data_IF_221834308314
#
_entry.id   IF_221834308314
#
_cell.length_a   1.000
_cell.length_b   1.000
_cell.length_c   1.000
_cell.angle_alpha   90.00
_cell.angle_beta   90.00
_cell.angle_gamma   90.00
#
_symmetry.space_group_name_H-M   'P 1'
#
loop_
_entity.id
_entity.type
_entity.pdbx_description
1 polymer ?
#
# COMPACT_ATOMS: atom_id res chain seq x y z
N UNK A 1 4.15 2.39 1.56
CA UNK A 1 5.15 1.79 2.75
C UNK A 1 5.45 1.03 2.91
N UNK A 2 6.46 0.63 3.32
CA UNK A 2 7.24 -0.06 3.79
C UNK A 2 7.11 -0.92 4.85
N UNK A 3 7.49 -1.90 5.38
CA UNK A 3 7.68 -2.68 6.34
C UNK A 3 9.36 -2.07 6.91
N UNK A 4 9.47 -2.27 7.93
CA UNK A 4 10.86 -1.87 9.03
C UNK A 4 10.93 -2.84 10.20
N UNK A 5 11.97 -3.70 10.05
CA UNK A 5 11.86 -4.13 11.55
C UNK A 5 12.48 -3.52 12.54
N UNK A 6 12.41 -3.56 13.74
CA UNK A 6 13.19 -3.33 15.22
C UNK A 6 13.32 -4.18 16.12
N UNK A 7 15.11 -4.47 16.11
CA UNK A 7 15.88 -5.86 16.88
C UNK A 7 14.93 -5.29 18.11
N UNK A 8 15.34 -4.05 18.60
CA UNK A 8 14.91 -4.34 20.43
C UNK A 8 13.77 -4.26 20.58
N UNK A 9 13.03 -3.31 20.15
CA UNK A 9 11.33 -3.03 20.28
C UNK A 9 10.96 -4.83 19.94
N UNK A 10 11.06 -5.78 18.84
CA UNK A 10 11.02 -6.94 18.34
C UNK A 10 9.63 -6.66 17.70
N UNK A 11 9.72 -6.19 16.94
CA UNK A 11 8.62 -5.22 15.63
C UNK A 11 8.49 -5.10 15.00
N UNK A 12 7.69 -5.02 14.18
CA UNK A 12 7.60 -4.34 12.42
C UNK A 12 6.51 -3.22 12.47
N UNK A 13 7.26 -1.92 12.49
CA UNK A 13 6.39 -0.83 11.48
C UNK A 13 6.34 -0.71 10.34
N UNK A 14 5.40 -0.29 9.83
CA UNK A 14 4.76 0.51 8.23
C UNK A 14 4.39 1.66 8.03
N UNK A 15 5.66 2.49 7.79
CA UNK A 15 5.54 3.89 7.15
C UNK A 15 6.28 3.92 5.90
N UNK A 16 5.75 5.59 5.51
CA UNK A 16 6.72 6.58 4.44
C UNK A 16 8.71 6.78 4.94
N UNK A 17 9.00 6.91 3.81
CA UNK A 17 10.32 7.36 3.70
C UNK A 17 11.32 6.54 4.42
N UNK A 18 12.35 6.99 5.25
CA UNK A 18 13.64 6.50 5.82
C UNK A 18 13.02 5.77 7.14
N UNK A 19 14.10 4.45 7.64
CA UNK A 19 13.86 3.96 8.61
C UNK A 19 14.02 4.72 9.79
N UNK A 20 13.48 4.82 10.93
CA UNK A 20 13.28 5.13 12.13
C UNK A 20 14.75 4.77 13.29
N UNK A 21 15.07 5.27 13.88
CA UNK A 21 16.76 5.00 14.97
C UNK A 21 16.08 3.38 15.68
N UNK A 22 16.83 2.54 14.99
CA UNK A 22 16.85 1.30 15.57
C UNK A 22 15.90 0.45 14.34
N UNK A 23 15.55 0.91 13.58
CA UNK A 23 15.05 0.25 12.35
C UNK A 23 15.76 -0.28 11.09
N UNK A 24 15.31 -1.01 10.44
CA UNK A 24 15.93 -1.52 8.71
C UNK A 24 14.98 -1.51 8.03
N UNK A 25 15.14 -1.44 7.07
CA UNK A 25 14.08 -1.04 5.89
C UNK A 25 13.83 -2.13 5.18
N UNK A 26 12.61 -2.93 5.03
CA UNK A 26 12.19 -3.98 3.89
C UNK A 26 11.45 -3.98 2.90
N UNK A 27 10.71 -4.96 2.60
CA UNK A 27 9.37 -4.54 1.46
C UNK A 27 8.90 -3.47 1.79
N UNK A 28 8.32 -3.28 0.70
CA UNK A 28 7.19 -2.96 0.18
C UNK A 28 5.45 -3.54 0.92
N UNK A 29 5.35 -3.13 1.92
CA UNK A 29 3.48 -3.79 2.27
C UNK A 29 2.76 -3.42 1.47
N UNK A 30 2.25 -2.26 1.07
CA UNK A 30 1.25 -1.60 0.73
C UNK A 30 1.47 -0.18 -0.27
N UNK A 31 0.70 0.17 -1.22
CA UNK A 31 0.79 1.58 -1.86
C UNK A 31 -0.64 2.23 -0.30
N UNK A 32 -0.31 3.75 -0.59
CA UNK A 32 -1.47 4.77 0.66
C UNK A 32 -0.73 6.18 -0.23
N UNK A 33 -2.00 6.63 0.09
CA UNK A 33 -1.61 8.35 -0.05
C UNK A 33 -0.28 9.04 0.48
N UNK A 34 0.22 9.27 -0.10
CA UNK A 34 1.07 10.86 0.72
C UNK A 34 0.25 11.99 1.55
N UNK A 35 -0.83 12.20 0.56
CA UNK A 35 -1.52 13.99 0.40
C UNK A 35 -2.83 13.52 1.28
N UNK A 36 -3.73 13.79 1.71
CA UNK A 36 -5.20 14.03 1.80
C UNK A 36 -5.81 13.89 0.40
N UNK A 37 -6.73 12.83 0.44
CA UNK A 37 -7.42 12.83 -0.75
C UNK A 37 -9.07 12.76 -0.43
N UNK A 38 -9.97 13.10 -1.14
CA UNK A 38 -11.25 13.19 -0.76
C UNK A 38 -11.81 11.68 -0.10
N UNK A 39 -12.64 11.61 0.90
CA UNK A 39 -13.08 10.62 1.46
C UNK A 39 -11.86 9.73 2.74
N UNK A 40 -10.44 9.93 2.13
CA UNK A 40 -9.35 9.14 2.87
C UNK A 40 -9.23 10.11 4.27
N UNK A 41 -8.43 9.70 5.87
CA UNK A 41 -8.67 9.67 6.84
C UNK A 41 -7.13 9.61 7.06
N UNK A 42 -5.90 10.92 8.06
CA UNK A 42 -4.89 9.87 8.54
C UNK A 42 -4.72 9.19 9.37
N UNK A 43 -3.80 8.07 8.69
CA UNK A 43 -3.46 7.09 9.88
C UNK A 43 -1.79 7.50 10.16
N UNK A 44 -2.06 7.71 11.82
CA UNK A 44 -0.85 7.99 12.71
C UNK A 44 -0.01 6.71 12.93
N UNK A 45 1.29 6.99 13.68
CA UNK A 45 1.18 5.64 14.50
C UNK A 45 1.14 6.38 16.01
N UNK A 46 0.80 5.00 16.99
CA UNK A 46 1.08 5.24 18.10
C UNK A 46 1.45 4.74 19.03
N UNK A 47 2.37 4.84 19.81
CA UNK A 47 3.24 4.22 21.03
C UNK A 47 2.26 3.96 22.17
N UNK A 48 1.89 2.27 22.17
CA UNK A 48 1.65 1.79 23.63
C UNK A 48 2.24 1.38 24.67
N UNK A 49 2.51 2.23 25.72
CA UNK A 49 3.19 2.01 26.53
C UNK A 49 3.70 0.62 27.46
N UNK A 50 1.95 0.32 27.65
CA UNK A 50 1.87 -1.11 28.41
C UNK A 50 2.98 -2.49 27.56
N UNK A 51 2.32 -2.46 25.89
CA UNK A 51 2.61 -3.24 25.44
C UNK A 51 4.27 -3.35 24.14
N UNK A 52 4.75 -1.75 24.67
CA UNK A 52 5.83 -1.40 24.04
C UNK A 52 6.25 -1.94 22.75
N UNK A 53 5.46 -1.06 22.16
CA UNK A 53 5.17 -1.07 20.05
C UNK A 53 4.13 0.01 19.53
N UNK A 54 4.68 0.03 17.96
CA UNK A 54 3.98 0.97 17.99
C UNK A 54 2.29 0.08 17.26
N UNK A 55 1.36 1.03 16.79
CA UNK A 55 0.13 0.82 16.75
C UNK A 55 -0.44 1.73 15.74
N UNK A 56 -0.94 1.64 14.78
CA UNK A 56 -1.18 2.16 13.15
C UNK A 56 -2.64 1.92 12.79
N UNK A 57 -3.51 3.62 13.62
CA UNK A 57 -5.04 3.45 13.02
C UNK A 57 -5.98 5.04 12.97
N UNK A 58 -6.76 5.08 12.93
CA UNK A 58 -6.99 6.33 12.13
C UNK A 58 -8.01 6.86 13.54
N UNK A 59 -7.62 8.34 13.44
CA UNK A 59 -8.75 9.00 14.56
C UNK A 59 -7.31 9.38 16.04
N UNK A 60 -7.89 9.52 17.69
CA UNK A 60 -7.70 9.52 18.37
C UNK A 60 -6.76 8.28 19.18
N UNK A 61 -5.89 8.92 20.03
CA UNK A 61 -5.34 8.12 20.58
C UNK A 61 -6.18 7.55 21.61
N UNK A 62 -6.01 5.75 22.08
CA UNK A 62 -6.69 5.15 22.69
C UNK A 62 -6.36 5.12 24.39
N UNK A 63 -6.65 4.76 25.25
CA UNK A 63 -5.86 4.49 26.89
C UNK A 63 -4.80 4.15 26.17
N UNK A 64 -3.83 4.60 26.90
CA UNK A 64 -2.04 4.04 27.15
C UNK A 64 -1.45 4.07 25.66
N UNK A 65 -1.68 4.75 24.74
CA UNK A 65 -1.61 5.08 23.65
C UNK A 65 -0.70 6.68 23.26
N UNK A 66 0.07 6.94 22.70
CA UNK A 66 0.85 7.81 22.81
C UNK A 66 0.92 8.38 21.07
N UNK A 67 0.22 9.31 20.69
CA UNK A 67 0.10 9.65 19.26
C UNK A 67 1.71 10.66 19.00
N UNK A 68 2.10 9.26 17.82
CA UNK A 68 3.22 9.87 17.04
C UNK A 68 2.46 10.69 15.88
N UNK A 69 3.56 10.60 14.58
CA UNK A 69 3.27 11.34 13.56
C UNK A 69 2.66 10.75 12.33
N UNK A 70 1.87 11.46 12.11
CA UNK A 70 1.36 10.98 10.03
C UNK A 70 1.86 10.12 9.55
N UNK A 71 1.44 9.39 8.97
CA UNK A 71 2.38 8.43 8.38
C UNK A 71 1.84 8.70 7.11
N UNK A 72 0.44 8.55 6.77
CA UNK A 72 -0.13 8.37 5.56
C UNK A 72 -1.81 8.89 5.53
N UNK A 73 -2.17 8.63 4.55
CA UNK A 73 -3.92 8.59 3.97
C UNK A 73 -4.47 7.42 3.87
N UNK A 74 -5.12 6.84 3.71
CA UNK A 74 -6.14 5.54 4.02
C UNK A 74 -7.93 6.01 3.95
N UNK A 75 -8.22 5.17 3.64
CA UNK A 75 -10.02 5.10 3.61
C UNK A 75 -10.32 4.37 4.69
N UNK A 76 -11.57 5.19 5.81
CA UNK A 76 -12.06 4.68 7.27
C UNK A 76 -12.79 3.37 6.32
N UNK A 77 -13.58 3.21 5.18
CA UNK A 77 -14.61 2.16 4.72
C UNK A 77 -14.34 1.74 3.33
N UNK A 78 -14.81 0.10 3.18
CA UNK A 78 -14.62 -0.07 2.01
C UNK A 78 -14.98 0.70 1.16
N UNK A 79 -14.56 1.03 -0.32
CA UNK A 79 -14.71 1.45 -1.64
C UNK A 79 -14.29 0.40 -2.71
N UNK A 80 -14.75 1.16 -4.33
CA UNK A 80 -14.53 0.29 -5.06
C UNK A 80 -12.54 0.50 -5.02
N UNK A 81 -11.86 -0.24 -5.52
CA UNK A 81 -10.07 -0.24 -5.86
C UNK A 81 -9.91 -0.54 -4.73
N UNK A 82 -10.30 -0.83 -3.42
CA UNK A 82 -9.44 -0.09 -2.55
C UNK A 82 -9.45 -2.30 -1.72
N UNK A 83 -8.63 -2.24 -0.94
CA UNK A 83 -8.39 -3.46 -0.39
C UNK A 83 -8.02 -2.96 1.33
N UNK A 84 -8.35 -3.89 1.95
CA UNK A 84 -8.54 -3.65 3.72
C UNK A 84 -6.91 -4.25 3.99
N UNK A 85 -6.55 -3.54 4.62
CA UNK A 85 -5.15 -3.95 4.98
C UNK A 85 -5.65 -4.50 6.64
N UNK A 86 -4.84 -5.70 7.31
CA UNK A 86 -5.62 -6.16 8.33
C UNK A 86 -4.15 -5.65 9.34
N UNK A 87 -4.35 -6.30 10.91
CA UNK A 87 -3.19 -6.80 11.68
C UNK A 87 -3.76 -8.08 12.00
N UNK A 88 -2.33 -8.65 11.69
CA UNK A 88 -2.12 -10.23 12.57
C UNK A 88 -1.23 -10.01 13.49
N UNK A 89 -1.71 -11.03 14.28
CA UNK A 89 -0.77 -11.66 15.41
C UNK A 89 -0.09 -12.87 15.19
N UNK A 90 1.05 -12.48 15.60
CA UNK A 90 1.93 -13.57 15.12
C UNK A 90 2.36 -14.29 16.49
N UNK A 91 2.01 -15.55 17.28
CA UNK A 91 2.21 -16.11 18.44
C UNK A 91 3.74 -16.03 18.73
N UNK A 92 4.34 -16.54 17.63
CA UNK A 92 5.62 -17.39 17.76
C UNK A 92 6.86 -16.18 18.22
N UNK A 93 6.71 -15.11 18.32
CA UNK A 93 7.70 -13.70 18.38
C UNK A 93 6.87 -12.80 19.33
N UNK A 94 5.28 -12.91 18.97
CA UNK A 94 4.50 -12.13 19.89
C UNK A 94 4.20 -10.88 19.51
N UNK A 95 4.34 -10.49 18.19
CA UNK A 95 4.58 -8.89 17.12
C UNK A 95 2.76 -9.32 16.47
N UNK A 96 2.34 -7.83 16.13
CA UNK A 96 1.50 -7.69 15.47
C UNK A 96 2.52 -7.46 14.01
N UNK A 97 1.73 -7.63 12.75
CA UNK A 97 1.85 -7.16 11.49
C UNK A 97 0.82 -6.77 10.47
N UNK A 98 1.15 -5.92 9.83
CA UNK A 98 0.14 -5.14 8.84
C UNK A 98 0.33 -5.34 7.48
N UNK A 99 -0.16 -5.96 6.63
CA UNK A 99 -0.47 -5.96 5.73
C UNK A 99 -1.85 -6.56 4.71
N UNK A 100 -1.85 -6.31 3.85
CA UNK A 100 -3.13 -6.81 3.00
C UNK A 100 -3.44 -8.43 2.67
N UNK A 101 -4.48 -8.86 2.17
CA UNK A 101 -4.73 -10.38 2.31
C UNK A 101 -4.68 -11.25 2.87
N UNK A 102 -3.61 -12.37 3.00
CA UNK A 102 -4.03 -13.83 4.10
C UNK A 102 -2.97 -13.14 5.00
N UNK A 103 -3.52 -13.89 5.76
CA UNK A 103 -2.42 -14.22 7.45
C UNK A 103 -0.82 -14.66 6.73
N UNK A 104 0.34 -14.53 6.77
CA UNK A 104 1.23 -15.42 7.12
C UNK A 104 1.00 -16.79 7.52
N UNK A 105 2.07 -17.57 7.17
CA UNK A 105 2.14 -18.97 7.74
C UNK A 105 2.84 -18.56 9.63
N UNK A 106 1.82 -19.29 10.67
CA UNK A 106 1.42 -18.91 12.01
C UNK A 106 0.82 -17.77 12.32
N UNK A 107 -0.22 -16.88 11.67
CA UNK A 107 -0.59 -15.36 12.08
C UNK A 107 -1.72 -15.94 11.77
N UNK A 108 -2.82 -15.33 12.87
CA UNK A 108 -4.05 -14.98 13.30
C UNK A 108 -4.27 -13.93 12.84
N UNK A 109 -5.75 -13.53 11.45
CA UNK A 109 -5.69 -12.52 11.42
C UNK A 109 -7.05 -11.62 12.57
N UNK A 110 -6.92 -10.15 13.29
CA UNK A 110 -7.62 -9.70 13.89
C UNK A 110 -8.73 -8.86 13.64
N UNK A 111 -8.29 -7.95 12.84
CA UNK A 111 -9.46 -7.11 11.86
C UNK A 111 -8.86 -6.39 11.06
N UNK A 112 -9.78 -5.59 9.91
CA UNK A 112 -9.76 -4.83 9.14
C UNK A 112 -9.05 -3.45 10.01
N UNK A 113 -7.95 -2.61 9.85
CA UNK A 113 -7.54 -0.98 9.90
C UNK A 113 -8.14 -0.31 9.55
N UNK A 114 -7.81 -0.67 7.80
CA UNK A 114 -8.61 0.51 6.93
C UNK A 114 -8.53 0.33 5.64
N UNK A 115 -8.70 1.10 4.64
CA UNK A 115 -8.42 0.24 3.26
C UNK A 115 -7.63 1.47 2.71
N UNK A 116 -6.38 0.67 1.96
CA UNK A 116 -5.61 1.13 1.16
C UNK A 116 -6.13 0.59 -0.68
N UNK A 117 -5.74 1.79 -1.42
CA UNK A 117 -5.78 1.61 -2.74
C UNK A 117 -5.34 0.03 -3.18
N UNK A 118 -6.09 -0.63 -4.22
CA UNK A 118 -5.58 -2.00 -4.95
C UNK A 118 -4.33 -1.03 -5.54
N UNK A 119 -3.18 -1.87 -6.08
CA UNK A 119 -2.17 -1.17 -7.36
C UNK A 119 -2.94 -0.40 -8.31
N UNK A 120 -4.33 -0.82 -8.69
CA UNK A 120 -5.41 0.14 -9.33
C UNK A 120 -5.66 1.53 -9.11
N UNK A 121 -4.84 1.84 -8.49
CA UNK A 121 -5.76 3.58 -8.46
C UNK A 121 -6.14 4.08 -9.47
N UNK A 122 -6.62 4.20 -9.93
CA UNK A 122 -7.74 5.10 -10.88
C UNK A 122 -7.51 6.17 -10.13
N UNK A 123 -6.79 7.35 -10.06
CA UNK A 123 -6.79 8.46 -9.99
C UNK A 123 -7.64 9.34 -10.58
N UNK A 124 -8.80 8.86 -10.47
CA UNK A 124 -9.78 9.58 -11.22
C UNK A 124 -11.12 9.60 -11.03
N UNK A 125 -11.77 10.86 -10.54
CA UNK A 125 -12.63 10.81 -11.04
C UNK A 125 -13.42 11.10 -12.57
N UNK A 126 -12.61 10.42 -13.07
CA UNK A 126 -12.97 10.32 -14.72
C UNK A 126 -13.13 9.48 -14.56
N UNK A 127 -14.80 8.78 -15.10
CA UNK A 127 -15.12 7.95 -15.83
C UNK A 127 -14.60 6.89 -16.35
N UNK A 128 -14.63 5.83 -15.05
CA UNK A 128 -14.45 4.07 -15.75
C UNK A 128 -15.39 3.83 -16.81
N UNK A 129 -15.04 3.52 -17.72
CA UNK A 129 -15.17 2.45 -18.59
C UNK A 129 -14.17 1.39 -19.11
N UNK A 130 -14.47 0.30 -18.39
CA UNK A 130 -14.25 -1.08 -18.32
C UNK A 130 -12.67 -1.20 -18.58
N UNK A 131 -12.06 -1.85 -17.62
CA UNK A 131 -10.92 -2.39 -17.67
C UNK A 131 -10.39 -3.44 -16.94
N UNK A 132 -10.89 -4.76 -16.72
CA UNK A 132 -10.87 -5.75 -15.51
C UNK A 132 -10.10 -6.58 -15.99
N UNK A 133 -9.22 -5.96 -16.94
CA UNK A 133 -7.81 -6.76 -17.26
C UNK A 133 -6.29 -6.52 -18.40
N UNK A 134 -6.39 -5.36 -17.28
CA UNK A 134 -5.44 -4.05 -18.60
C UNK A 134 -4.17 -4.66 -18.62
N UNK A 135 -3.58 -6.01 -18.51
CA UNK A 135 -2.02 -6.06 -18.23
C UNK A 135 -2.24 -7.56 -18.81
N UNK A 136 -1.66 -8.67 -19.73
CA UNK A 136 -1.51 -9.78 -20.25
C UNK A 136 0.36 -9.76 -20.17
N UNK A 137 0.53 -10.56 -19.12
CA UNK A 137 1.80 -11.13 -18.96
C UNK A 137 2.13 -11.86 -20.11
N UNK A 138 3.63 -11.66 -20.32
CA UNK A 138 4.01 -12.80 -21.09
C UNK A 138 3.74 -12.41 -22.76
N UNK A 139 2.35 -11.46 -22.97
CA UNK A 139 2.40 -11.02 -24.28
C UNK A 139 2.90 -9.79 -24.53
N UNK A 140 3.61 -10.17 -26.08
CA UNK A 140 3.64 -8.76 -26.83
C UNK A 140 3.05 -8.68 -28.03
N UNK A 141 2.30 -7.31 -28.52
CA UNK A 141 1.64 -6.95 -29.27
C UNK A 141 2.60 -6.35 -30.41
N UNK A 142 2.14 -6.74 -31.72
CA UNK A 142 2.39 -5.99 -32.83
C UNK A 142 1.27 -5.59 -33.67
N UNK A 143 1.61 -4.38 -34.76
CA UNK A 143 3.03 -3.91 -35.12
C UNK A 143 3.86 -3.06 -34.15
N UNK A 144 5.05 -3.38 -33.63
CA UNK A 144 5.63 -1.98 -32.83
C UNK A 144 5.85 -0.55 -33.51
N UNK A 145 5.48 0.21 -32.41
CA UNK A 145 5.72 1.24 -32.39
C UNK A 145 6.85 1.80 -32.21
N UNK A 146 7.83 2.87 -31.77
CA UNK A 146 8.87 3.38 -31.53
C UNK A 146 9.02 3.16 -30.48
N UNK A 147 9.88 2.60 -29.55
CA UNK A 147 10.38 2.34 -27.98
C UNK A 147 10.50 3.90 -27.27
N UNK A 148 9.49 4.02 -26.30
CA UNK A 148 9.47 5.51 -25.60
C UNK A 148 10.60 4.30 -24.10
N UNK A 149 11.57 5.48 -23.48
CA UNK A 149 12.16 5.02 -22.61
C UNK A 149 11.37 5.39 -21.31
N UNK A 150 10.16 4.85 -21.14
CA UNK A 150 9.25 5.07 -19.56
C UNK A 150 9.49 3.70 -19.15
N UNK A 151 9.86 3.67 -17.76
CA UNK A 151 10.20 2.82 -16.87
C UNK A 151 9.63 1.87 -15.90
N UNK A 152 7.79 2.08 -16.49
CA UNK A 152 7.30 1.20 -16.02
C UNK A 152 6.09 0.62 -17.09
N UNK A 153 4.77 -0.33 -16.88
CA UNK A 153 4.30 -0.66 -17.96
C UNK A 153 2.97 -0.02 -17.57
N UNK A 154 2.72 0.87 -16.67
CA UNK A 154 1.85 2.18 -16.06
C UNK A 154 1.94 3.38 -16.84
N UNK A 155 3.14 3.81 -16.62
CA UNK A 155 3.60 4.93 -17.79
C UNK A 155 3.06 4.59 -19.46
N UNK A 156 3.45 3.29 -19.89
CA UNK A 156 3.39 2.96 -21.01
C UNK A 156 1.67 2.89 -21.38
N UNK A 157 0.99 2.67 -20.37
CA UNK A 157 -0.64 2.51 -20.63
C UNK A 157 -1.05 4.12 -20.62
N UNK A 158 -0.57 4.25 -19.68
CA UNK A 158 -1.23 6.03 -19.53
C UNK A 158 -0.85 6.62 -20.86
N UNK A 159 0.93 6.70 -21.73
CA UNK A 159 0.64 7.23 -22.70
C UNK A 159 -0.23 6.11 -24.17
N UNK A 160 -0.36 5.29 -24.14
CA UNK A 160 -1.04 4.78 -24.79
C UNK A 160 -2.38 5.43 -24.96
N UNK A 161 -3.18 5.35 -23.71
CA UNK A 161 -4.45 6.11 -23.60
C UNK A 161 -4.73 7.39 -23.95
N UNK A 162 -3.52 8.19 -23.69
CA UNK A 162 -3.25 9.67 -24.51
C UNK A 162 -3.07 9.60 -25.74
N UNK A 163 -2.68 8.79 -26.44
CA UNK A 163 -2.37 8.60 -28.23
C UNK A 163 -3.78 8.03 -28.79
N UNK A 164 -4.06 9.13 -29.53
CA UNK A 164 -5.59 8.72 -30.35
C UNK A 164 -5.51 7.52 -31.38
N UNK A 165 -4.18 6.99 -32.04
CA UNK A 165 -3.88 5.89 -32.30
C UNK A 165 -3.32 4.69 -31.72
N UNK A 166 -2.80 4.62 -30.12
CA UNK A 166 -2.14 3.43 -29.86
C UNK A 166 -3.92 2.74 -29.53
N UNK A 167 -3.89 1.44 -30.25
CA UNK A 167 -4.87 0.11 -29.63
C UNK A 167 -4.10 -0.55 -28.38
N UNK A 168 -2.61 -0.91 -28.13
CA UNK A 168 -2.24 -1.52 -27.51
C UNK A 168 -0.86 -0.86 -27.34
N UNK A 169 -0.08 -1.30 -26.01
CA UNK A 169 1.36 -1.28 -26.09
C UNK A 169 1.80 -2.32 -25.45
N UNK A 170 3.48 -2.81 -25.09
CA UNK A 170 3.98 -3.66 -24.89
C UNK A 170 5.16 -3.02 -23.63
N UNK A 171 5.65 -3.92 -23.18
CA UNK A 171 6.36 -3.42 -21.80
C UNK A 171 7.40 -4.58 -21.78
N UNK A 172 8.80 -4.29 -21.57
CA UNK A 172 9.80 -4.90 -21.54
C UNK A 172 10.82 -4.62 -20.41
N UNK A 173 10.64 -5.57 -19.15
CA UNK A 173 11.92 -5.21 -18.13
C UNK A 173 13.05 -4.94 -18.91
N UNK A 174 13.58 -3.85 -19.23
CA UNK A 174 15.31 -3.68 -19.19
C UNK A 174 16.31 -3.97 -18.32
#
# INVERSE_FOLDING_TARGET
>A
VFSFWHEENREHTAHFGEAWQGEVKERVQFYAFPQMVPGSQPVYDFWKKSERRHMFHMGEELRDEERGSLQYYAFPSPATDVSAVYTFWQPSNQEFTLHLGSPWPGESRIGAQFYVPTGSVSLAGISRDQCNHCFEANIRYTPYMVGLPLDSALLCQQHCAATPTCRHFSYDLV
#
